data_IF_155514200752
#
_entry.id   IF_155514200752
#
_cell.length_a   1.000
_cell.length_b   1.000
_cell.length_c   1.000
_cell.angle_alpha   90.00
_cell.angle_beta   90.00
_cell.angle_gamma   90.00
#
_symmetry.space_group_name_H-M   'P 1'
#
loop_
_entity.id
_entity.type
_entity.pdbx_description
1 polymer ?
#
# COMPACT_ATOMS: atom_id res chain seq x y z
N UNK A 1 23.04 -25.72 -70.21
CA UNK A 1 23.14 -26.76 -69.12
C UNK A 1 22.13 -26.19 -68.14
N UNK A 2 20.96 -27.42 -67.81
CA UNK A 2 20.08 -27.17 -67.10
C UNK A 2 20.86 -27.71 -65.33
N UNK A 3 20.35 -26.85 -64.37
CA UNK A 3 20.10 -27.22 -63.32
C UNK A 3 19.06 -27.48 -62.43
N UNK A 4 18.73 -28.41 -62.01
CA UNK A 4 17.04 -29.03 -61.39
C UNK A 4 17.41 -28.17 -60.28
N UNK A 5 16.27 -27.92 -59.89
CA UNK A 5 15.51 -27.55 -58.09
C UNK A 5 14.81 -28.67 -57.65
N UNK A 6 15.17 -29.35 -56.60
CA UNK A 6 14.49 -30.37 -55.93
C UNK A 6 13.55 -29.22 -54.75
N UNK A 7 12.11 -29.01 -54.84
CA UNK A 7 11.51 -29.26 -53.79
C UNK A 7 11.02 -30.14 -52.75
N UNK A 8 11.72 -29.92 -51.64
CA UNK A 8 11.45 -31.01 -50.37
C UNK A 8 10.43 -30.51 -50.07
N UNK A 9 9.14 -30.94 -49.74
CA UNK A 9 8.25 -30.84 -48.50
C UNK A 9 7.99 -32.06 -47.47
N UNK A 10 7.91 -31.26 -46.34
CA UNK A 10 8.41 -31.63 -45.45
C UNK A 10 7.21 -31.73 -44.41
N UNK A 11 6.49 -32.88 -44.26
CA UNK A 11 5.28 -32.57 -43.43
C UNK A 11 5.12 -32.92 -42.16
N UNK A 12 5.17 -32.05 -41.21
CA UNK A 12 5.07 -32.12 -39.45
C UNK A 12 4.13 -32.45 -39.18
N UNK A 13 3.61 -33.37 -39.06
CA UNK A 13 2.89 -34.35 -38.29
C UNK A 13 2.51 -33.69 -36.59
N UNK A 14 1.28 -33.10 -36.36
CA UNK A 14 1.26 -32.41 -34.99
C UNK A 14 0.53 -33.89 -34.04
N UNK A 15 1.21 -34.01 -32.82
CA UNK A 15 1.09 -34.79 -32.23
C UNK A 15 0.17 -34.52 -30.90
N UNK A 16 -0.91 -34.76 -30.92
CA UNK A 16 -2.59 -34.26 -29.82
C UNK A 16 -2.07 -35.01 -28.69
N UNK A 17 -1.30 -34.83 -27.68
CA UNK A 17 -1.57 -35.39 -26.01
C UNK A 17 -2.70 -35.26 -25.89
N UNK A 18 -3.78 -35.68 -25.82
CA UNK A 18 -4.68 -35.59 -24.88
C UNK A 18 -4.35 -36.49 -23.51
N UNK A 19 -3.93 -35.63 -22.37
CA UNK A 19 -3.87 -36.21 -21.15
C UNK A 19 -4.93 -36.14 -20.15
N UNK A 20 -5.77 -37.38 -20.03
CA UNK A 20 -7.01 -37.52 -19.04
C UNK A 20 -5.93 -37.79 -18.05
N UNK A 21 -6.05 -37.16 -16.79
CA UNK A 21 -6.07 -37.16 -15.02
C UNK A 21 -6.65 -36.54 -14.66
N UNK A 22 -8.11 -37.39 -14.02
CA UNK A 22 -8.80 -36.70 -13.26
C UNK A 22 -7.87 -36.91 -11.31
N UNK A 23 -8.49 -36.07 -10.98
CA UNK A 23 -7.91 -34.97 -9.70
C UNK A 23 -8.98 -34.25 -9.08
N UNK A 24 -10.23 -34.29 -8.53
CA UNK A 24 -10.74 -33.46 -7.77
C UNK A 24 -10.12 -32.87 -6.61
N UNK A 25 -10.20 -31.22 -6.84
CA UNK A 25 -9.57 -30.29 -5.40
C UNK A 25 -10.38 -29.35 -6.38
N UNK A 26 -11.44 -28.84 -5.70
CA UNK A 26 -11.89 -27.42 -5.67
C UNK A 26 -11.06 -26.63 -5.06
N UNK A 27 -10.35 -26.06 -5.43
CA UNK A 27 -9.62 -24.18 -5.76
C UNK A 27 -10.68 -23.76 -5.57
N UNK A 28 -11.58 -23.35 -4.85
CA UNK A 28 -12.29 -22.07 -4.30
C UNK A 28 -11.69 -21.05 -3.77
N UNK A 29 -10.42 -20.67 -5.08
CA UNK A 29 -9.79 -19.40 -4.82
C UNK A 29 -10.36 -18.16 -5.07
N UNK A 30 -11.00 -17.44 -4.87
CA UNK A 30 -11.81 -16.47 -4.97
C UNK A 30 -10.29 -15.84 -6.55
N UNK A 31 -10.91 -15.17 -7.80
CA UNK A 31 -10.02 -14.56 -8.50
C UNK A 31 -8.90 -13.49 -7.59
N UNK A 32 -8.13 -13.42 -7.66
CA UNK A 32 -6.80 -12.75 -6.74
C UNK A 32 -7.30 -11.61 -7.07
N UNK A 33 -7.89 -10.45 -5.89
CA UNK A 33 -8.04 -9.50 -5.51
C UNK A 33 -7.34 -8.14 -6.40
N UNK A 34 -7.53 -7.89 -7.54
CA UNK A 34 -6.31 -6.65 -8.15
C UNK A 34 -6.06 -5.94 -7.00
N UNK A 35 -6.19 -5.86 -5.70
CA UNK A 35 -5.54 -4.81 -4.86
C UNK A 35 -4.63 -5.13 -4.25
N UNK A 36 -3.99 -6.34 -4.11
CA UNK A 36 -2.80 -6.90 -3.90
C UNK A 36 -1.61 -5.93 -3.84
N UNK A 37 -1.19 -4.86 -2.91
CA UNK A 37 0.62 -4.66 -3.78
C UNK A 37 1.44 -5.88 -3.66
N UNK A 38 2.62 -4.78 -4.90
CA UNK A 38 3.52 -5.47 -5.24
C UNK A 38 4.63 -5.85 -4.27
N UNK A 39 4.55 -7.35 -4.74
CA UNK A 39 5.63 -7.97 -3.86
C UNK A 39 7.05 -7.73 -3.04
N UNK A 40 7.35 -6.22 -3.37
CA UNK A 40 8.33 -5.42 -3.49
C UNK A 40 8.37 -4.60 -2.46
N UNK A 41 7.29 -4.59 -1.44
CA UNK A 41 7.70 -4.35 0.36
C UNK A 41 8.23 -5.55 0.73
N UNK A 42 9.64 -5.57 1.35
CA UNK A 42 10.24 -6.91 1.12
C UNK A 42 9.89 -7.30 2.64
N UNK A 43 9.56 -8.74 2.34
CA UNK A 43 9.03 -9.46 3.55
C UNK A 43 7.38 -10.12 3.34
N UNK A 44 7.05 -10.23 2.44
CA UNK A 44 5.61 -10.71 1.61
C UNK A 44 5.68 -12.07 2.34
N UNK A 45 5.07 -12.14 3.65
CA UNK A 45 4.15 -13.60 4.17
C UNK A 45 2.24 -13.17 3.45
N UNK A 46 2.63 -13.56 2.07
CA UNK A 46 1.02 -13.64 1.61
C UNK A 46 0.18 -15.13 1.89
N UNK A 47 -0.68 -14.60 2.71
CA UNK A 47 -1.28 -15.95 3.47
C UNK A 47 -2.32 -15.41 4.68
N UNK A 48 -2.97 -14.66 4.29
CA UNK A 48 -4.82 -14.74 4.74
C UNK A 48 -5.64 -13.39 4.46
N UNK A 49 -6.66 -14.22 3.58
CA UNK A 49 -7.59 -13.50 3.42
C UNK A 49 -8.08 -12.83 4.46
N UNK A 50 -8.13 -11.58 4.16
CA UNK A 50 -8.58 -10.43 5.69
C UNK A 50 -9.87 -10.02 5.51
N UNK A 51 -10.92 -10.55 6.02
CA UNK A 51 -12.28 -9.94 6.04
C UNK A 51 -12.62 -8.46 6.07
N UNK A 52 -13.33 -8.11 6.02
CA UNK A 52 -13.57 -6.54 6.28
C UNK A 52 -13.96 -5.25 4.84
N UNK A 53 -14.88 -4.67 5.04
CA UNK A 53 -15.52 -3.55 4.66
C UNK A 53 -14.17 -2.33 3.90
N UNK A 54 -13.19 -2.42 5.22
CA UNK A 54 -12.09 -1.39 5.37
C UNK A 54 -10.61 -2.64 4.90
N UNK A 55 -9.74 -2.37 4.19
CA UNK A 55 -8.78 -3.23 3.76
C UNK A 55 -7.80 -2.35 3.60
N UNK A 56 -6.64 -3.21 3.29
CA UNK A 56 -5.20 -2.28 3.30
C UNK A 56 -4.02 -3.16 3.40
N UNK A 57 -3.15 -2.18 4.03
CA UNK A 57 -1.52 -3.02 4.28
C UNK A 57 -1.13 -2.25 5.48
N UNK A 58 -0.48 -3.47 6.34
CA UNK A 58 0.60 -2.30 7.14
C UNK A 58 2.03 -3.32 7.23
N UNK A 59 2.88 -2.42 7.49
CA UNK A 59 4.53 -3.04 8.18
C UNK A 59 4.50 -2.93 9.27
N UNK A 60 4.80 -4.47 9.97
CA UNK A 60 5.26 -4.21 11.25
C UNK A 60 6.45 -4.71 11.60
N UNK A 61 7.31 -3.48 12.13
CA UNK A 61 8.93 -4.03 12.58
C UNK A 61 9.02 -3.92 13.95
N UNK A 62 10.41 -4.25 14.61
CA UNK A 62 10.51 -4.73 15.75
C UNK A 62 11.09 -3.46 16.16
N UNK A 63 10.34 -2.56 17.37
CA UNK A 63 10.94 -1.36 17.70
C UNK A 63 12.22 -1.06 17.24
N UNK A 64 12.65 0.51 16.71
CA UNK A 64 14.04 1.08 16.35
C UNK A 64 14.82 -0.03 15.56
N UNK A 65 14.20 -1.02 14.67
CA UNK A 65 14.55 -0.79 13.54
C UNK A 65 14.39 -0.66 12.37
N UNK A 66 15.03 -0.30 11.10
CA UNK A 66 14.91 0.06 10.36
C UNK A 66 13.89 -1.11 8.84
N UNK A 67 12.94 -0.42 8.18
CA UNK A 67 12.27 -1.56 7.32
C UNK A 67 13.59 -2.64 6.41
N UNK A 68 15.08 -2.10 6.73
CA UNK A 68 15.60 -3.03 5.95
C UNK A 68 16.21 -4.25 6.56
N UNK A 69 15.45 -4.45 7.93
CA UNK A 69 15.67 -5.38 8.74
C UNK A 69 14.55 -6.36 8.36
N UNK A 70 14.52 -7.10 9.44
CA UNK A 70 13.10 -7.92 9.93
C UNK A 70 11.94 -7.15 10.02
N UNK A 71 10.94 -7.36 8.75
CA UNK A 71 9.56 -6.44 9.12
C UNK A 71 8.41 -7.72 8.44
N UNK A 72 7.40 -7.54 8.76
CA UNK A 72 6.46 -8.44 7.94
C UNK A 72 5.68 -7.07 7.26
N UNK A 73 5.22 -7.54 6.07
CA UNK A 73 4.02 -6.94 5.60
C UNK A 73 3.05 -8.01 5.26
N UNK A 74 1.71 -7.15 6.10
CA UNK A 74 0.41 -7.71 6.04
C UNK A 74 -1.00 -7.51 5.63
N UNK A 75 -1.59 -8.25 4.83
CA UNK A 75 -2.89 -7.37 4.54
C UNK A 75 -3.42 -7.00 5.90
N UNK A 76 -4.31 -6.11 5.76
CA UNK A 76 -5.02 -6.01 7.10
C UNK A 76 -6.48 -5.29 6.58
N UNK A 77 -7.69 -5.58 7.69
CA UNK A 77 -8.97 -5.61 7.28
C UNK A 77 -9.74 -5.23 8.42
N UNK A 78 -10.78 -4.85 8.19
CA UNK A 78 -11.48 -3.81 9.26
C UNK A 78 -13.19 -4.06 9.08
N UNK A 79 -14.00 -4.17 9.78
CA UNK A 79 -15.42 -3.58 9.61
C UNK A 79 -15.81 -2.40 9.84
N UNK A 80 -14.35 -1.89 10.71
CA UNK A 80 -14.83 -0.22 11.17
C UNK A 80 -13.60 0.49 10.67
N UNK A 81 -13.51 1.70 9.85
CA UNK A 81 -12.40 2.50 9.67
C UNK A 81 -11.68 2.67 10.49
N UNK A 82 -12.09 3.17 11.97
CA UNK A 82 -11.11 3.19 13.23
C UNK A 82 -10.88 1.96 13.67
N UNK A 83 -10.79 1.41 13.70
CA UNK A 83 -10.24 -0.18 14.11
C UNK A 83 -8.85 -0.93 13.06
N UNK A 84 -7.75 -0.79 13.80
CA UNK A 84 -6.64 -1.24 13.00
C UNK A 84 -6.79 -2.77 13.45
N UNK A 85 -7.05 -4.06 12.67
CA UNK A 85 -6.84 -5.12 13.48
C UNK A 85 -4.96 -5.69 12.79
N UNK A 86 -4.12 -5.92 13.12
CA UNK A 86 -3.02 -6.50 12.63
C UNK A 86 -2.20 -7.13 13.61
N UNK A 87 -1.70 -8.65 13.34
CA UNK A 87 -1.22 -9.44 13.62
C UNK A 87 -1.84 -9.64 15.44
N UNK A 88 -3.11 -9.98 15.25
CA UNK A 88 -3.78 -10.52 16.50
C UNK A 88 -3.76 -8.86 17.55
N UNK A 89 -3.24 -7.95 17.00
CA UNK A 89 -3.74 -7.04 17.95
C UNK A 89 -4.75 -5.68 17.42
N UNK A 90 -5.23 -5.31 17.99
CA UNK A 90 -6.17 -3.96 17.39
C UNK A 90 -6.00 -2.85 18.37
N UNK A 91 -6.23 -1.77 17.43
CA UNK A 91 -5.88 -0.19 18.02
C UNK A 91 -7.18 0.66 17.46
N UNK A 92 -7.30 1.49 18.32
CA UNK A 92 -8.16 2.61 17.73
C UNK A 92 -7.78 3.91 17.34
N UNK A 93 -8.34 3.70 15.90
CA UNK A 93 -7.55 4.70 15.10
C UNK A 93 -8.56 6.55 14.92
N UNK A 94 -9.41 6.08 15.68
CA UNK A 94 -10.42 7.67 15.44
C UNK A 94 -9.42 8.59 16.00
N UNK A 95 -9.31 9.44 15.12
CA UNK A 95 -8.70 10.84 15.44
C UNK A 95 -8.80 11.19 16.41
N UNK A 96 -8.38 12.49 17.08
CA UNK A 96 -8.46 13.14 18.56
C UNK A 96 -8.45 14.99 18.02
N UNK A 97 -7.98 15.14 17.04
CA UNK A 97 -7.70 16.06 16.45
C UNK A 97 -8.85 16.66 15.60
N UNK A 98 -9.47 17.98 15.74
CA UNK A 98 -10.60 17.58 14.45
C UNK A 98 -10.47 19.38 13.93
N UNK A 99 -9.21 19.80 13.81
CA UNK A 99 -9.09 21.17 12.97
C UNK A 99 -8.00 20.33 11.64
N UNK A 100 -8.10 19.44 10.80
CA UNK A 100 -7.97 18.84 9.42
C UNK A 100 -6.15 18.48 9.79
N UNK A 101 -5.67 18.68 10.55
CA UNK A 101 -4.13 18.18 10.80
C UNK A 101 -4.26 16.53 11.60
N UNK A 102 -3.44 15.98 10.58
CA UNK A 102 -2.39 14.55 11.17
C UNK A 102 -2.61 14.42 12.78
N UNK A 103 -3.35 13.89 13.08
CA UNK A 103 -3.48 13.39 14.83
C UNK A 103 -1.98 12.86 15.31
N UNK A 104 -1.26 14.29 15.89
CA UNK A 104 0.45 13.50 16.60
C UNK A 104 -0.08 13.88 17.88
N UNK A 105 0.44 12.39 18.74
CA UNK A 105 -0.40 12.32 20.08
C UNK A 105 0.92 11.81 20.85
N UNK A 106 1.77 11.85 21.80
CA UNK A 106 2.44 10.97 22.89
C UNK A 106 1.26 10.42 23.16
N UNK A 107 0.36 9.64 23.33
CA UNK A 107 -0.80 9.04 24.14
C UNK A 107 0.07 7.63 24.86
N UNK A 108 0.56 7.97 26.31
CA UNK A 108 0.63 7.46 26.94
C UNK A 108 -0.78 5.89 26.98
N UNK A 109 -1.54 6.40 26.84
CA UNK A 109 -2.82 5.26 27.28
C UNK A 109 -4.08 5.73 26.58
N UNK A 110 -4.69 4.60 25.53
CA UNK A 110 -5.88 4.85 24.82
C UNK A 110 -6.50 3.86 25.22
N UNK A 111 -7.87 3.81 25.50
CA UNK A 111 -8.51 2.11 25.64
C UNK A 111 -7.82 0.94 26.69
N UNK A 112 -6.99 1.02 27.44
CA UNK A 112 -6.29 0.98 28.14
C UNK A 112 -4.97 0.20 27.34
N UNK A 113 -4.47 0.66 26.42
CA UNK A 113 -3.25 0.30 25.77
C UNK A 113 -2.47 1.45 25.75
N UNK A 114 -1.34 1.42 25.61
CA UNK A 114 -0.18 2.30 26.04
C UNK A 114 0.36 2.25 24.36
N UNK A 115 1.00 3.61 24.69
CA UNK A 115 1.56 3.77 22.94
C UNK A 115 2.55 4.66 23.45
N UNK A 116 3.66 4.86 22.55
CA UNK A 116 4.67 5.72 22.61
C UNK A 116 4.58 6.88 21.83
N UNK A 117 4.26 6.33 20.53
CA UNK A 117 4.02 7.45 19.46
C UNK A 117 2.41 6.77 18.65
N UNK A 118 1.85 8.07 18.18
CA UNK A 118 0.60 7.73 17.94
C UNK A 118 0.40 9.10 17.01
N UNK A 119 0.60 8.45 15.49
CA UNK A 119 0.18 9.58 14.59
C UNK A 119 -0.82 8.83 13.43
N UNK A 120 -1.84 9.33 12.99
CA UNK A 120 -2.98 8.91 12.51
C UNK A 120 -3.95 10.05 11.76
N UNK A 121 -4.30 9.90 10.49
CA UNK A 121 -4.78 10.62 9.85
C UNK A 121 -5.71 11.16 10.38
N UNK A 122 -6.43 12.49 10.05
CA UNK A 122 -7.33 13.32 10.44
C UNK A 122 -8.78 13.10 10.35
N UNK A 123 -10.15 13.39 10.60
CA UNK A 123 -11.47 13.01 10.27
C UNK A 123 -11.58 13.76 8.53
N UNK A 124 -10.96 14.69 7.76
CA UNK A 124 -11.14 14.46 6.35
C UNK A 124 -11.01 13.29 5.96
N UNK A 125 -10.43 12.71 6.14
CA UNK A 125 -10.28 11.39 4.90
C UNK A 125 -11.39 10.24 5.94
N UNK A 126 -12.47 10.28 5.52
CA UNK A 126 -13.91 9.48 5.89
C UNK A 126 -13.59 8.00 4.23
N UNK A 127 -13.22 7.77 4.25
CA UNK A 127 -12.83 6.26 3.34
C UNK A 127 -11.38 5.83 4.20
N UNK A 128 -10.55 6.70 4.48
CA UNK A 128 -9.37 5.61 4.65
C UNK A 128 -8.87 6.31 6.30
N UNK A 129 -7.60 5.05 6.37
CA UNK A 129 -7.04 5.88 7.86
C UNK A 129 -5.43 4.47 7.45
N UNK A 130 -4.62 5.99 7.44
CA UNK A 130 -3.14 6.00 7.61
C UNK A 130 -2.58 6.34 8.50
N UNK A 131 -1.15 5.93 9.02
CA UNK A 131 -0.12 5.97 10.21
C UNK A 131 0.85 5.31 10.36
N UNK A 132 1.04 5.63 11.72
CA UNK A 132 2.39 5.29 12.03
C UNK A 132 2.15 5.13 13.94
N UNK A 133 2.35 3.63 14.64
CA UNK A 133 1.95 3.97 15.62
C UNK A 133 3.24 2.63 16.67
N UNK A 134 3.68 3.69 17.36
CA UNK A 134 4.76 2.61 17.98
C UNK A 134 4.15 1.84 19.68
N UNK A 135 3.79 0.96 19.44
CA UNK A 135 3.76 0.32 20.76
C UNK A 135 4.23 -1.45 21.09
N UNK A 136 4.86 -1.10 22.56
CA UNK A 136 5.64 -2.01 23.25
C UNK A 136 7.22 -2.06 22.23
N UNK A 137 7.57 -3.21 21.94
CA UNK A 137 8.27 -3.61 21.02
C UNK A 137 8.08 -3.47 19.53
N UNK A 138 7.08 -3.11 19.29
CA UNK A 138 6.49 -3.01 17.47
C UNK A 138 6.42 -2.01 17.02
N UNK A 139 6.73 -1.42 15.86
CA UNK A 139 6.44 -0.43 15.06
C UNK A 139 5.44 -0.41 14.25
N UNK A 140 4.06 -0.17 13.52
CA UNK A 140 3.04 -0.30 13.02
C UNK A 140 2.77 0.99 11.85
N UNK A 141 3.51 0.65 10.41
CA UNK A 141 2.86 1.36 9.69
C UNK A 141 1.74 0.78 8.55
N UNK A 142 1.11 1.41 8.59
CA UNK A 142 -0.48 1.20 7.96
C UNK A 142 -0.85 2.15 7.03
N UNK A 143 -1.81 1.80 6.21
CA UNK A 143 -2.94 2.47 5.66
C UNK A 143 -4.33 1.32 5.00
N UNK A 144 -5.13 1.68 5.14
CA UNK A 144 -6.32 0.98 5.40
C UNK A 144 -7.58 1.76 4.78
N UNK A 145 -8.87 1.32 3.88
CA UNK A 145 -9.92 2.16 3.76
C UNK A 145 -10.93 1.23 3.08
N UNK A 146 -11.90 2.15 2.66
CA UNK A 146 -12.87 1.20 1.29
C UNK A 146 -12.81 1.48 0.14
N UNK A 147 -11.64 0.80 -0.33
CA UNK A 147 -11.69 0.35 -2.01
C UNK A 147 -12.25 0.74 -2.82
N UNK A 148 -12.14 2.08 -3.70
CA UNK A 148 -12.86 1.95 -4.84
C UNK A 148 -13.56 1.24 -5.36
N UNK A 149 -14.92 0.82 -5.65
CA UNK A 149 -15.20 -0.28 -6.42
C UNK A 149 -15.82 0.15 -7.73
N UNK A 150 -15.20 1.14 -8.10
CA UNK A 150 -15.55 2.10 -9.43
C UNK A 150 -14.25 2.85 -9.68
N UNK A 151 -13.59 2.56 -10.67
CA UNK A 151 -12.73 3.68 -10.93
C UNK A 151 -12.78 4.41 -11.86
N UNK A 152 -12.42 5.95 -12.08
CA UNK A 152 -12.64 6.61 -13.14
C UNK A 152 -11.81 5.66 -14.46
N UNK A 153 -12.36 5.78 -15.69
CA UNK A 153 -11.78 4.83 -16.51
C UNK A 153 -11.03 6.01 -17.93
N UNK A 154 -10.93 7.51 -17.25
CA UNK A 154 -9.92 8.95 -17.97
C UNK A 154 -10.14 9.87 -16.98
N UNK A 155 -9.30 10.93 -17.52
CA UNK A 155 -8.79 12.23 -16.84
C UNK A 155 -8.36 12.11 -15.93
N UNK A 156 -7.69 13.25 -15.46
CA UNK A 156 -6.54 13.32 -14.44
C UNK A 156 -7.07 14.20 -13.21
N UNK A 157 -6.69 13.49 -12.33
CA UNK A 157 -7.12 14.33 -10.83
C UNK A 157 -5.92 14.53 -9.78
N UNK A 158 -5.98 15.64 -9.18
CA UNK A 158 -5.15 16.22 -8.41
C UNK A 158 -5.19 15.51 -7.13
N UNK A 159 -4.35 15.55 -6.30
CA UNK A 159 -4.72 14.72 -4.94
C UNK A 159 -3.80 15.75 -3.70
N UNK A 160 -4.32 15.86 -2.50
CA UNK A 160 -3.29 16.95 -1.67
C UNK A 160 -3.71 15.78 -0.34
N UNK A 161 -2.55 15.90 0.67
CA UNK A 161 -2.86 15.41 1.94
C UNK A 161 -1.66 15.26 2.73
N UNK A 162 -1.09 14.42 4.00
CA UNK A 162 -0.13 14.49 4.31
C UNK A 162 0.23 12.70 4.89
N UNK A 163 1.54 12.83 5.24
CA UNK A 163 2.54 11.54 5.51
C UNK A 163 2.67 11.72 6.69
N UNK A 164 2.66 10.15 7.37
CA UNK A 164 3.11 10.03 8.84
C UNK A 164 4.82 8.91 8.26
N UNK A 165 5.82 9.66 9.18
CA UNK A 165 6.74 8.72 8.40
C UNK A 165 7.72 8.44 9.45
N UNK A 166 8.71 7.65 9.67
CA UNK A 166 10.01 7.03 10.86
C UNK A 166 11.00 7.00 10.18
N UNK A 167 12.20 7.74 10.40
CA UNK A 167 13.61 7.29 10.48
C UNK A 167 14.83 6.72 11.66
N UNK A 168 14.90 5.94 11.82
CA UNK A 168 15.92 5.27 13.15
C UNK A 168 15.37 5.61 14.34
N UNK A 169 13.60 5.36 14.27
CA UNK A 169 12.71 5.21 15.28
C UNK A 169 12.29 6.32 15.42
N UNK A 170 12.76 7.45 15.16
CA UNK A 170 12.23 8.93 15.40
C UNK A 170 10.71 9.27 13.88
N UNK A 171 9.73 9.28 14.65
CA UNK A 171 9.02 9.82 13.59
C UNK A 171 8.53 10.96 13.30
N UNK A 172 7.87 11.45 12.36
CA UNK A 172 7.54 12.79 11.75
C UNK A 172 6.45 12.74 10.78
N UNK A 173 6.09 13.90 10.11
CA UNK A 173 4.63 14.16 9.68
C UNK A 173 5.27 15.26 8.49
N UNK A 174 4.74 15.06 6.89
CA UNK A 174 4.72 15.74 6.39
C UNK A 174 3.78 15.90 5.41
N UNK A 175 3.95 16.76 4.16
CA UNK A 175 2.71 16.70 2.90
C UNK A 175 2.99 15.77 2.24
N UNK A 176 1.64 15.10 1.38
CA UNK A 176 2.06 14.78 0.09
C UNK A 176 0.98 14.85 -1.04
N UNK A 177 1.55 15.22 -2.22
CA UNK A 177 0.66 15.42 -3.27
C UNK A 177 1.05 14.61 -4.11
N UNK A 178 -0.07 14.19 -4.88
CA UNK A 178 -0.35 13.40 -6.24
C UNK A 178 -0.74 13.54 -7.80
N UNK A 179 -0.66 13.51 -8.42
CA UNK A 179 -1.27 13.01 -9.41
C UNK A 179 -1.47 12.37 -10.41
N UNK A 180 -3.12 11.82 -10.61
CA UNK A 180 -3.39 10.30 -11.26
C UNK A 180 -3.95 10.57 -12.61
N UNK A 181 -3.28 10.00 -13.91
CA UNK A 181 -3.61 9.98 -15.02
C UNK A 181 -4.58 8.30 -15.18
N UNK A 182 -5.94 8.48 -15.01
CA UNK A 182 -6.63 7.26 -14.92
C UNK A 182 -6.25 6.98 -16.58
N UNK A 183 -6.54 7.39 -17.86
CA UNK A 183 -6.31 7.09 -19.20
C UNK A 183 -4.88 6.45 -18.76
N UNK A 184 -3.99 6.45 -18.67
CA UNK A 184 -2.61 6.24 -18.77
C UNK A 184 -2.36 5.41 -17.93
N UNK A 185 -2.79 5.29 -16.47
CA UNK A 185 -2.67 4.41 -15.65
C UNK A 185 -1.32 4.66 -14.98
N UNK A 186 -1.51 6.26 -14.19
CA UNK A 186 -0.21 6.46 -13.27
C UNK A 186 -0.37 7.24 -12.77
N UNK A 187 0.77 7.16 -11.64
CA UNK A 187 0.66 8.25 -10.46
C UNK A 187 1.62 8.77 -9.87
N UNK A 188 1.87 9.71 -9.77
CA UNK A 188 2.69 10.32 -9.78
C UNK A 188 3.05 11.66 -8.43
N UNK A 189 3.48 11.10 -7.30
CA UNK A 189 3.33 11.80 -6.06
C UNK A 189 4.85 12.41 -5.32
N UNK A 190 5.17 13.09 -4.54
CA UNK A 190 5.80 13.89 -3.63
C UNK A 190 5.82 13.92 -2.33
N UNK A 191 6.50 13.23 -1.42
CA UNK A 191 6.51 13.25 -0.23
C UNK A 191 7.65 14.29 0.67
N UNK A 192 6.71 15.48 1.30
CA UNK A 192 8.04 16.37 2.27
C UNK A 192 7.58 16.25 3.43
N UNK A 193 9.21 16.65 4.10
CA UNK A 193 9.03 16.59 5.61
C UNK A 193 8.16 18.28 6.02
N UNK A 194 7.75 18.34 6.87
CA UNK A 194 7.42 19.16 8.05
C UNK A 194 7.85 19.17 9.13
N UNK A 195 8.39 17.88 9.69
CA UNK A 195 9.07 17.99 10.81
C UNK A 195 10.45 18.66 11.08
N UNK A 196 10.90 19.19 12.19
CA UNK A 196 11.81 19.37 11.99
C UNK A 196 12.95 18.17 12.77
N UNK A 197 12.56 17.43 13.48
CA UNK A 197 13.46 16.03 13.71
C UNK A 197 13.91 14.78 12.55
N UNK A 198 12.89 14.63 11.72
CA UNK A 198 13.22 13.75 10.68
C UNK A 198 13.37 15.08 9.39
N UNK A 199 13.79 15.03 8.54
CA UNK A 199 14.25 15.96 7.40
C UNK A 199 14.63 15.01 6.71
N UNK A 200 14.39 15.37 5.27
CA UNK A 200 14.43 14.43 3.81
C UNK A 200 14.53 14.81 3.01
N UNK A 201 15.43 14.69 1.97
CA UNK A 201 15.36 14.82 0.88
C UNK A 201 13.71 14.31 -0.02
N UNK A 202 12.92 15.27 -0.47
CA UNK A 202 11.46 15.27 -0.95
C UNK A 202 11.37 13.63 -1.75
N UNK A 203 10.43 13.08 -1.51
CA UNK A 203 10.58 11.39 -1.50
C UNK A 203 9.33 11.35 -2.79
N UNK A 204 10.16 10.49 -3.93
CA UNK A 204 8.91 10.97 -5.29
C UNK A 204 8.60 9.46 -5.99
N UNK A 205 7.45 9.68 -6.08
CA UNK A 205 6.79 8.01 -6.37
C UNK A 205 5.96 8.37 -7.34
N UNK A 206 6.36 7.08 -8.50
CA UNK A 206 5.88 6.97 -9.72
C UNK A 206 5.21 5.43 -9.50
N UNK A 207 4.33 5.46 -10.19
CA UNK A 207 3.30 3.88 -9.80
C UNK A 207 2.66 4.06 -11.21
N UNK A 208 1.68 2.94 -11.32
CA UNK A 208 0.81 2.06 -11.80
C UNK A 208 0.01 2.08 -11.66
N UNK A 209 -0.94 2.27 -11.83
CA UNK A 209 -2.58 2.08 -11.72
C UNK A 209 -3.19 0.87 -12.31
N UNK A 210 -3.44 -0.12 -11.24
CA UNK A 210 -4.24 -1.85 -11.74
C UNK A 210 -5.26 -1.17 -11.28
N UNK A 211 -6.29 -1.46 -11.33
CA UNK A 211 -7.66 -1.62 -10.66
C UNK A 211 -7.62 -0.39 -10.05
N UNK A 212 -7.96 -0.43 -8.73
CA UNK A 212 -8.25 0.15 -7.15
C UNK A 212 -6.68 0.69 -6.87
N UNK A 213 -5.95 -0.12 -7.35
CA UNK A 213 -4.36 -0.11 -6.26
C UNK A 213 -3.44 0.55 -7.52
N UNK A 214 -2.40 0.66 -6.86
CA UNK A 214 -1.09 1.24 -7.48
C UNK A 214 0.23 0.90 -6.64
N UNK A 215 0.95 1.17 -7.79
CA UNK A 215 2.61 0.57 -6.99
C UNK A 215 3.53 1.28 -8.06
N UNK A 216 4.71 1.19 -7.48
CA UNK A 216 5.93 1.68 -7.96
C UNK A 216 6.27 0.52 -8.75
N UNK A 217 7.25 0.06 -9.75
CA UNK A 217 7.98 -0.76 -10.15
C UNK A 217 9.20 -1.71 -9.50
N UNK A 218 8.85 -3.04 -9.71
CA UNK A 218 10.19 -3.59 -8.79
C UNK A 218 11.60 -3.32 -8.80
N UNK A 219 12.47 -3.07 -7.75
CA UNK A 219 13.77 -2.70 -7.88
C UNK A 219 13.05 -1.11 -8.20
N UNK A 220 12.51 -0.75 -7.81
CA UNK A 220 13.03 1.19 -7.70
C UNK A 220 13.60 1.71 -6.25
N UNK A 221 13.88 2.58 -6.35
CA UNK A 221 14.64 3.32 -5.26
C UNK A 221 13.88 3.26 -3.99
N UNK A 222 12.43 3.92 -4.58
CA UNK A 222 11.68 4.37 -3.49
C UNK A 222 10.40 2.86 -3.96
N UNK A 223 10.50 2.24 -3.06
CA UNK A 223 9.42 0.88 -3.05
C UNK A 223 8.03 1.73 -2.38
N UNK A 224 6.79 1.79 -2.91
CA UNK A 224 5.48 2.29 -2.61
C UNK A 224 4.15 1.71 -3.64
N UNK A 225 3.67 1.35 -2.35
CA UNK A 225 2.27 0.43 -3.29
C UNK A 225 1.17 1.01 -1.83
N UNK A 226 -0.26 1.10 -2.51
CA UNK A 226 -1.36 1.75 -2.17
C UNK A 226 -3.15 1.63 -3.03
N UNK A 227 -3.79 2.44 -2.08
CA UNK A 227 -5.31 1.88 -2.82
C UNK A 227 -5.96 3.12 -3.07
N UNK A 228 -6.80 3.20 -3.83
CA UNK A 228 -7.99 4.29 -4.38
C UNK A 228 -8.95 4.24 -3.35
N UNK A 229 -9.69 5.02 -2.41
CA UNK A 229 -10.48 4.57 -1.31
C UNK A 229 -11.64 5.97 -1.95
N UNK A 230 -13.18 5.12 -1.22
CA UNK A 230 -14.59 5.97 -1.50
C UNK A 230 -14.51 5.72 -3.24
N UNK A 231 -15.93 6.47 -3.33
CA UNK A 231 -16.26 6.76 -4.42
C UNK A 231 -15.59 7.35 -5.22
N UNK A 232 -15.71 7.09 -6.50
CA UNK A 232 -15.25 7.92 -7.93
C UNK A 232 -13.70 8.43 -7.33
N UNK A 233 -13.03 7.10 -6.69
CA UNK A 233 -11.34 7.09 -6.01
C UNK A 233 -10.98 8.90 -5.35
N UNK A 234 -11.82 8.95 -4.01
CA UNK A 234 -12.33 10.52 -3.75
C UNK A 234 -10.78 10.48 -2.89
N UNK A 235 -10.38 9.52 -2.17
CA UNK A 235 -9.29 9.41 -1.31
C UNK A 235 -8.09 8.39 -2.22
N UNK A 236 -6.75 8.85 -1.70
CA UNK A 236 -5.73 7.43 -1.88
C UNK A 236 -5.05 7.42 -0.65
N UNK A 237 -4.57 6.54 -0.57
CA UNK A 237 -3.61 5.97 0.58
C UNK A 237 -2.25 4.86 0.92
N UNK A 238 -1.43 4.78 1.22
CA UNK A 238 -0.52 3.70 0.88
C UNK A 238 0.72 3.85 1.86
N UNK A 239 1.49 2.72 1.62
CA UNK A 239 2.66 2.71 1.91
C UNK A 239 4.02 3.43 1.47
N UNK A 240 5.29 3.68 1.73
CA UNK A 240 6.37 4.26 1.17
C UNK A 240 7.82 3.40 1.75
N UNK A 241 8.68 3.17 1.35
CA UNK A 241 10.16 2.85 1.87
C UNK A 241 11.06 3.45 0.85
N UNK A 242 11.93 4.53 1.53
CA UNK A 242 13.20 4.87 1.02
C UNK A 242 14.64 3.94 0.82
N UNK A 243 15.31 3.27 0.39
CA UNK A 243 16.40 2.40 1.35
C UNK A 243 17.56 3.69 1.65
N UNK A 244 17.64 4.59 0.52
CA UNK A 244 18.88 5.47 0.16
C UNK A 244 18.56 5.66 1.78
N UNK A 245 17.32 6.43 1.77
CA UNK A 245 17.23 8.01 3.17
C UNK A 245 17.08 7.03 4.48
N UNK A 246 16.78 5.72 4.42
CA UNK A 246 16.28 5.10 5.52
C UNK A 246 15.09 5.11 6.11
N UNK A 247 14.12 5.62 5.39
CA UNK A 247 12.87 6.41 5.63
C UNK A 247 11.55 5.78 4.78
N UNK A 248 10.65 5.45 5.95
CA UNK A 248 9.53 4.74 5.85
C UNK A 248 8.12 4.98 6.21
N UNK A 249 6.72 5.17 5.54
CA UNK A 249 5.98 5.76 6.10
C UNK A 249 4.46 5.52 5.64
N UNK A 250 3.62 5.99 5.71
CA UNK A 250 2.38 6.16 4.79
C UNK A 250 2.16 7.11 4.45
N UNK A 251 1.01 7.22 4.03
CA UNK A 251 0.79 8.60 3.26
C UNK A 251 -0.85 8.57 2.92
N UNK A 252 -1.50 9.53 2.75
CA UNK A 252 -3.09 9.96 2.02
C UNK A 252 -3.17 11.10 1.60
N UNK A 253 -4.31 10.91 0.63
CA UNK A 253 -4.19 12.24 -0.26
C UNK A 253 -5.75 12.71 -0.50
N UNK A 254 -6.32 13.40 -0.72
CA UNK A 254 -7.64 13.66 -0.68
C UNK A 254 -7.83 14.47 -2.36
N UNK A 255 -8.99 13.76 -2.96
CA UNK A 255 -9.04 14.50 -4.20
C UNK A 255 -9.92 16.10 -4.53
N UNK A 256 -8.60 16.41 -5.04
CA UNK A 256 -8.99 18.26 -5.31
C UNK A 256 -9.91 18.30 -6.09
#
# INVERSE_FOLDING_TARGET
MQTSIHLSLSLSTALLLTACGGGGGGDNNPPLDPGTPPANIPGNNAGNSVNGIYRGTAVVVPSGSTINGSHRTLNIGSDNLNTLNVNGKQFNLRPVNENGSITTTNIRSRDGKSYEIFVVSNFDYQNSRYGYIKSGNEDYIFSQGAPTARMPGSGIAQYVGQAAFVRNGDAGTGDSRFTADFAAKTLNGTITSKSSSVTFTPVNINATINGNSFATANGAAVSSGGHFYGDNARELGGLFSDTVQRLSGSFGAIRQ
#
